data_IF_444036339308
#
_entry.id   IF_444036339308
#
_cell.length_a   1.000
_cell.length_b   1.000
_cell.length_c   1.000
_cell.angle_alpha   90.00
_cell.angle_beta   90.00
_cell.angle_gamma   90.00
#
_symmetry.space_group_name_H-M   'P 1'
#
loop_
_entity.id
_entity.type
_entity.pdbx_description
1 polymer ?
#
# COMPACT_ATOMS: atom_id res chain seq x y z
N UNK A 1 -4.80 -11.64 18.72
CA UNK A 1 -3.54 -12.04 18.08
C UNK A 1 -2.75 -10.82 17.85
N UNK A 2 -1.23 -10.54 18.56
CA UNK A 2 -0.44 -9.75 18.56
C UNK A 2 -0.23 -9.45 16.57
N UNK A 3 -1.11 -8.30 15.97
CA UNK A 3 -0.52 -7.95 14.87
C UNK A 3 1.01 -7.12 14.52
N UNK A 4 1.95 -7.94 14.24
CA UNK A 4 3.38 -6.96 13.82
C UNK A 4 3.07 -5.62 13.74
N UNK A 5 4.52 -5.32 14.57
CA UNK A 5 4.30 -3.65 14.77
C UNK A 5 4.70 -2.51 13.41
N UNK A 6 4.46 -2.30 13.20
CA UNK A 6 4.64 -1.28 11.50
C UNK A 6 6.04 -0.91 10.96
N UNK A 7 6.97 -1.17 12.01
CA UNK A 7 8.68 -0.88 11.96
C UNK A 7 8.61 -2.11 11.08
N UNK A 8 8.26 -3.33 11.99
CA UNK A 8 8.20 -5.26 11.12
C UNK A 8 8.56 -4.89 9.40
N UNK A 9 7.03 -3.53 9.13
CA UNK A 9 7.03 -3.92 7.48
C UNK A 9 8.02 -2.63 6.64
N UNK A 10 9.00 -1.93 7.23
CA UNK A 10 9.95 -1.18 6.79
C UNK A 10 10.60 -1.79 5.46
N UNK A 11 10.87 -2.97 6.09
CA UNK A 11 11.67 -4.14 4.95
C UNK A 11 11.34 -4.72 3.44
N UNK A 12 9.73 -4.36 3.74
CA UNK A 12 9.07 -4.97 2.71
C UNK A 12 8.15 -4.04 2.01
N UNK A 13 9.11 -2.50 1.89
CA UNK A 13 8.66 -1.16 1.03
C UNK A 13 9.48 -1.01 -0.15
N UNK A 14 10.40 -1.89 -0.62
CA UNK A 14 11.18 -2.04 -1.52
C UNK A 14 10.40 -3.41 -2.51
N UNK A 15 10.01 -4.23 -1.55
CA UNK A 15 8.53 -5.26 -2.40
C UNK A 15 7.70 -4.45 -2.96
N UNK A 16 6.89 -3.88 -2.20
CA UNK A 16 6.13 -2.77 -2.63
C UNK A 16 6.31 -1.84 -4.04
N UNK A 17 7.14 -1.32 -4.01
CA UNK A 17 7.61 -0.53 -5.04
C UNK A 17 8.02 -1.37 -6.60
N UNK A 18 8.79 -2.56 -6.00
CA UNK A 18 8.56 -3.85 -6.95
C UNK A 18 7.56 -4.05 -7.74
N UNK A 19 6.47 -4.21 -7.23
CA UNK A 19 5.01 -4.63 -7.95
C UNK A 19 4.25 -3.80 -8.79
N UNK A 20 5.19 -2.02 -8.24
CA UNK A 20 4.56 -1.11 -9.32
C UNK A 20 5.69 -1.17 -10.53
N UNK A 21 6.31 -1.63 -10.48
CA UNK A 21 7.50 -0.89 -11.87
C UNK A 21 6.42 -1.11 -12.58
N UNK A 22 5.41 -1.75 -13.31
CA UNK A 22 4.43 -1.93 -14.44
C UNK A 22 3.74 -0.51 -14.80
N UNK A 23 3.97 0.52 -13.41
CA UNK A 23 3.15 1.78 -14.01
C UNK A 23 4.10 2.81 -13.31
N UNK A 24 5.35 2.76 -13.82
CA UNK A 24 6.37 4.09 -13.26
C UNK A 24 5.71 5.15 -12.70
N UNK A 25 4.54 6.10 -13.25
CA UNK A 25 3.09 7.29 -12.54
C UNK A 25 3.19 6.47 -10.81
N UNK A 26 2.83 5.03 -10.60
CA UNK A 26 2.04 4.72 -9.40
C UNK A 26 3.33 4.62 -8.78
N UNK A 27 4.62 3.56 -9.01
CA UNK A 27 5.55 3.50 -8.18
C UNK A 27 6.20 4.80 -7.85
N UNK A 28 6.63 5.76 -8.35
CA UNK A 28 6.60 7.34 -8.36
C UNK A 28 5.93 7.70 -7.20
N UNK A 29 4.48 7.62 -6.93
CA UNK A 29 3.74 7.83 -6.12
C UNK A 29 3.58 7.92 -5.00
N UNK A 30 4.00 6.16 -4.98
CA UNK A 30 4.21 5.46 -4.23
C UNK A 30 5.48 5.91 -3.14
N UNK A 31 6.52 6.17 -3.99
CA UNK A 31 8.07 6.34 -3.24
C UNK A 31 8.28 7.62 -2.75
N UNK A 32 7.09 8.79 -3.17
CA UNK A 32 7.44 10.26 -2.62
C UNK A 32 6.13 9.98 -1.15
N UNK A 33 5.61 9.00 -0.96
CA UNK A 33 5.20 8.86 0.52
C UNK A 33 6.17 8.69 1.34
N UNK A 34 5.61 10.19 2.59
CA UNK A 34 6.28 9.55 3.94
C UNK A 34 6.59 8.05 4.45
N UNK A 35 7.08 7.65 4.79
CA UNK A 35 7.70 6.32 5.33
C UNK A 35 6.94 6.11 6.29
N UNK A 36 5.96 6.34 6.69
CA UNK A 36 4.66 6.21 7.46
C UNK A 36 3.55 5.10 6.61
N UNK A 37 3.28 6.59 5.61
CA UNK A 37 2.80 5.28 4.42
C UNK A 37 2.93 4.45 3.52
N UNK A 38 4.31 4.18 3.51
CA UNK A 38 4.88 3.21 2.92
C UNK A 38 4.72 2.08 3.73
N UNK A 39 4.83 1.85 4.54
CA UNK A 39 4.89 0.94 5.69
C UNK A 39 3.71 0.55 6.02
N UNK A 40 2.57 1.11 5.89
CA UNK A 40 0.97 0.80 6.28
C UNK A 40 1.06 -0.02 4.84
N UNK A 41 0.42 0.20 3.56
CA UNK A 41 0.94 -0.33 2.26
C UNK A 41 1.55 -1.29 2.31
N UNK A 42 2.75 -1.73 3.48
CA UNK A 42 3.46 -2.81 3.14
C UNK A 42 2.89 -4.25 4.11
N UNK A 43 2.41 -3.26 5.45
CA UNK A 43 1.31 -3.93 6.53
C UNK A 43 0.58 -4.37 5.48
N UNK A 44 -0.71 -3.53 4.66
CA UNK A 44 -1.93 -4.21 4.53
C UNK A 44 -1.51 -4.99 3.33
N UNK A 45 -0.60 -5.31 2.70
CA UNK A 45 -0.40 -6.60 1.74
C UNK A 45 0.32 -7.35 2.18
N UNK A 46 1.51 -7.33 3.06
CA UNK A 46 2.28 -8.76 3.40
C UNK A 46 1.61 -8.87 5.05
N UNK A 47 0.75 -8.45 5.58
CA UNK A 47 -0.01 -8.91 6.65
C UNK A 47 -0.83 -9.51 6.71
N UNK A 48 -1.08 -9.87 5.08
CA UNK A 48 -2.15 -10.97 4.55
C UNK A 48 -1.43 -12.67 4.46
N UNK A 49 -2.11 -13.12 5.05
CA UNK A 49 -1.55 -14.47 5.12
C UNK A 49 -1.79 -15.28 3.84
N UNK A 50 -2.95 -15.15 2.99
CA UNK A 50 -3.37 -15.68 1.35
C UNK A 50 -2.80 -15.08 0.82
N UNK A 51 -2.55 -15.47 -0.64
CA UNK A 51 -1.63 -14.72 -1.58
C UNK A 51 -2.85 -13.82 -2.37
N UNK A 52 -4.11 -14.81 -2.60
CA UNK A 52 -5.41 -13.93 -3.51
C UNK A 52 -6.11 -12.75 -2.47
N UNK A 53 -5.49 -12.51 -1.21
CA UNK A 53 -5.94 -11.37 -0.19
C UNK A 53 -4.81 -10.33 -0.79
N UNK A 54 -3.47 -10.82 -0.57
CA UNK A 54 -2.24 -10.06 -1.22
C UNK A 54 -2.60 -9.42 -2.34
N UNK A 55 -2.99 -10.07 -3.44
CA UNK A 55 -3.42 -9.48 -4.54
C UNK A 55 -4.85 -8.70 -4.82
N UNK A 56 -5.53 -8.85 -3.84
CA UNK A 56 -6.46 -7.90 -3.82
C UNK A 56 -6.34 -7.00 -3.04
N UNK A 57 -5.54 -6.66 -2.17
CA UNK A 57 -4.87 -5.57 -1.61
C UNK A 57 -3.85 -4.82 -2.43
N UNK A 58 -3.16 -5.09 -3.52
CA UNK A 58 -1.94 -4.79 -4.42
C UNK A 58 -3.42 -3.85 -5.60
N UNK A 59 -4.08 -4.45 -5.71
CA UNK A 59 -5.47 -3.99 -6.45
C UNK A 59 -5.98 -2.67 -5.95
N UNK A 60 -6.19 -3.04 -4.77
CA UNK A 60 -6.70 -1.71 -4.47
C UNK A 60 -5.86 -0.81 -3.85
N UNK A 61 -4.55 -1.04 -3.39
CA UNK A 61 -3.15 0.06 -3.19
C UNK A 61 -3.37 0.54 -4.80
N UNK A 62 -3.22 -0.16 -5.78
CA UNK A 62 -3.19 1.14 -7.27
C UNK A 62 -4.63 1.78 -7.35
N UNK A 63 -5.46 1.20 -7.18
CA UNK A 63 -6.81 2.12 -6.82
C UNK A 63 -6.86 3.27 -6.30
N UNK A 64 -6.48 3.13 -5.12
CA UNK A 64 -6.10 4.30 -4.33
C UNK A 64 -5.11 5.28 -4.94
N UNK A 65 -3.85 4.80 -4.72
CA UNK A 65 -2.59 6.01 -5.55
C UNK A 65 -3.36 6.39 -6.97
N UNK A 66 -4.00 5.81 -7.99
CA UNK A 66 -4.40 6.36 -8.97
C UNK A 66 -5.45 7.42 -8.38
N UNK A 67 -6.14 7.86 -7.67
CA UNK A 67 -7.38 8.18 -6.99
C UNK A 67 -6.19 9.38 -6.61
N UNK A 68 -5.19 9.52 -6.11
CA UNK A 68 -4.58 10.56 -5.63
C UNK A 68 -4.33 10.38 -4.49
N UNK A 69 -4.58 9.33 -3.36
CA UNK A 69 -5.15 8.80 -2.14
C UNK A 69 -3.77 8.50 -1.43
N UNK A 70 -3.35 8.70 -0.40
CA UNK A 70 -2.20 8.39 0.15
C UNK A 70 -2.42 7.21 1.12
N UNK A 71 -3.30 6.80 1.43
CA UNK A 71 -3.60 5.46 1.98
C UNK A 71 -5.19 5.26 1.82
N UNK A 72 -5.38 3.74 1.80
CA UNK A 72 -6.78 3.12 2.07
C UNK A 72 -7.82 4.13 2.48
N UNK A 73 -7.52 4.62 3.92
CA UNK A 73 -8.00 5.54 5.03
C UNK A 73 -8.63 6.63 4.73
N UNK A 74 -7.98 7.36 3.58
CA UNK A 74 -8.27 8.28 3.28
C UNK A 74 -8.69 8.14 1.94
N UNK A 75 -8.83 7.21 1.09
CA UNK A 75 -9.87 6.96 0.44
C UNK A 75 -11.35 6.35 0.92
N UNK A 76 -11.25 5.94 1.53
CA UNK A 76 -12.75 5.37 2.24
C UNK A 76 -13.43 6.49 2.98
N UNK A 77 -12.48 8.03 3.27
CA UNK A 77 -13.15 8.79 4.20
C UNK A 77 -13.22 10.10 3.42
N UNK A 78 -13.37 9.75 1.30
CA UNK A 78 -13.47 10.55 0.46
C UNK A 78 -14.98 10.39 0.60
N UNK A 79 -15.38 12.11 0.15
CA UNK A 79 -17.17 12.76 0.39
C UNK A 79 -17.31 11.78 -0.82
N UNK A 80 -18.55 10.98 -0.82
CA UNK A 80 -19.36 9.96 -1.90
C UNK A 80 -20.10 11.06 -2.27
N UNK A 81 -20.01 10.98 -4.00
CA UNK A 81 -20.90 12.31 -3.95
C UNK A 81 -22.37 11.59 -4.52
#
# INVERSE_FOLDING_TARGET
MASKPLADYEKDVPAVAELLTKNTDLQKLFTDLTPGYQREWARFIFGAKAEATKQRHIEVMKTVLKAGYKSKRAYDSRPKD
#
